data_IF_482239571144
#
_entry.id   IF_482239571144
#
_cell.length_a   1.000
_cell.length_b   1.000
_cell.length_c   1.000
_cell.angle_alpha   90.00
_cell.angle_beta   90.00
_cell.angle_gamma   90.00
#
_symmetry.space_group_name_H-M   'P 1'
#
loop_
_entity.id
_entity.type
_entity.pdbx_description
1 polymer ?
#
# COMPACT_ATOMS: atom_id res chain seq x y z
N UNK A 1 18.57 -39.08 -18.54
CA UNK A 1 18.60 -37.95 -16.56
C UNK A 1 18.87 -39.53 -15.60
N UNK A 2 19.37 -39.50 -15.23
CA UNK A 2 19.53 -39.96 -14.17
C UNK A 2 19.88 -39.72 -12.63
N UNK A 3 19.27 -41.39 -12.07
CA UNK A 3 18.40 -40.92 -10.78
C UNK A 3 19.09 -40.35 -9.77
N UNK A 4 20.17 -39.82 -9.89
CA UNK A 4 20.59 -38.91 -8.85
C UNK A 4 21.09 -37.34 -9.38
N UNK A 5 20.37 -37.26 -10.42
CA UNK A 5 20.37 -36.08 -11.42
C UNK A 5 18.65 -35.58 -11.17
N UNK A 6 17.68 -36.35 -11.20
CA UNK A 6 16.19 -36.04 -11.11
C UNK A 6 16.13 -36.42 -9.24
N UNK A 7 17.03 -36.51 -8.46
CA UNK A 7 16.68 -36.40 -6.75
C UNK A 7 17.48 -35.10 -6.73
N UNK A 8 18.58 -34.68 -7.26
CA UNK A 8 19.29 -32.91 -7.03
C UNK A 8 18.44 -32.48 -7.45
N UNK A 9 17.52 -32.12 -8.14
CA UNK A 9 17.01 -31.30 -9.10
C UNK A 9 15.53 -31.30 -8.23
N UNK A 10 14.54 -32.31 -7.41
CA UNK A 10 13.86 -32.19 -6.56
C UNK A 10 14.25 -31.64 -5.15
N UNK A 11 15.44 -32.17 -5.10
CA UNK A 11 15.75 -31.25 -3.85
C UNK A 11 16.12 -30.16 -3.96
N UNK A 12 16.65 -29.10 -5.16
CA UNK A 12 16.45 -27.52 -5.67
C UNK A 12 15.43 -27.09 -5.50
N UNK A 13 14.00 -27.68 -6.08
CA UNK A 13 12.63 -27.76 -6.13
C UNK A 13 12.14 -27.11 -4.42
N UNK A 14 12.51 -28.21 -4.28
CA UNK A 14 11.80 -28.01 -2.72
C UNK A 14 12.87 -26.79 -1.67
N UNK A 15 13.97 -26.70 -1.87
CA UNK A 15 15.07 -25.98 -1.38
C UNK A 15 13.83 -24.06 -1.53
N UNK A 16 13.74 -23.97 -3.16
CA UNK A 16 13.04 -22.70 -3.36
C UNK A 16 11.74 -22.52 -2.89
N UNK A 17 11.08 -23.74 -2.82
CA UNK A 17 9.72 -23.40 -2.49
C UNK A 17 9.52 -22.90 -0.74
N UNK A 18 10.55 -23.78 0.06
CA UNK A 18 10.84 -22.92 1.71
C UNK A 18 11.23 -21.95 1.40
N UNK A 19 11.85 -21.37 0.44
CA UNK A 19 12.49 -20.13 0.66
C UNK A 19 11.33 -18.95 0.36
N UNK A 20 10.08 -19.05 -0.86
CA UNK A 20 9.67 -18.47 -1.25
C UNK A 20 8.59 -18.10 -0.93
N UNK A 21 7.57 -19.44 0.01
CA UNK A 21 6.82 -19.20 0.28
C UNK A 21 6.83 -18.34 1.80
N UNK A 22 7.74 -18.51 2.43
CA UNK A 22 7.70 -17.15 3.29
C UNK A 22 8.01 -16.06 3.27
N UNK A 23 8.90 -15.29 1.87
CA UNK A 23 9.20 -14.24 1.60
C UNK A 23 7.83 -13.62 1.11
N UNK A 24 6.70 -14.72 0.49
CA UNK A 24 5.54 -14.22 0.06
C UNK A 24 4.27 -13.72 0.97
N UNK A 25 4.56 -14.35 1.98
CA UNK A 25 3.64 -13.93 3.42
C UNK A 25 4.37 -12.98 3.76
N UNK A 26 5.39 -12.64 4.06
CA UNK A 26 6.12 -11.83 4.54
C UNK A 26 6.03 -10.28 3.69
N UNK A 27 5.66 -10.16 2.77
CA UNK A 27 5.35 -9.33 1.80
C UNK A 27 3.93 -8.72 1.57
N UNK A 28 3.36 -9.81 1.78
CA UNK A 28 1.49 -9.70 2.22
C UNK A 28 1.35 -9.00 3.28
N UNK A 29 2.28 -9.39 4.47
CA UNK A 29 2.23 -8.73 5.79
C UNK A 29 2.59 -7.28 5.52
N UNK A 30 3.76 -6.81 4.63
CA UNK A 30 4.37 -5.61 4.93
C UNK A 30 3.18 -4.56 3.38
N UNK A 31 3.24 -5.13 2.54
CA UNK A 31 1.80 -4.51 2.46
C UNK A 31 0.81 -3.68 2.98
N UNK A 32 -0.15 -4.87 3.91
CA UNK A 32 -1.06 -4.79 4.74
C UNK A 32 -0.68 -3.12 5.53
N UNK A 33 0.54 -3.09 6.66
CA UNK A 33 1.53 -2.16 6.77
C UNK A 33 1.20 -1.26 6.63
N UNK A 34 1.77 -1.40 5.78
CA UNK A 34 2.13 -0.24 4.62
C UNK A 34 0.62 0.84 4.10
N UNK A 35 -0.29 -0.37 4.41
CA UNK A 35 -1.51 0.60 3.26
C UNK A 35 -2.20 0.90 4.97
N UNK A 36 -2.06 0.29 6.28
CA UNK A 36 -2.96 1.12 7.46
C UNK A 36 -1.96 2.11 7.77
N UNK A 37 -1.09 2.18 7.21
CA UNK A 37 -0.15 3.42 7.92
C UNK A 37 -0.17 4.81 6.34
N UNK A 38 -0.32 4.20 4.99
CA UNK A 38 -1.33 5.57 4.03
C UNK A 38 -2.29 5.75 4.50
N UNK A 39 -3.10 4.96 4.80
CA UNK A 39 -4.63 5.54 4.95
C UNK A 39 -4.35 6.19 6.66
N UNK A 40 -3.70 6.02 7.21
CA UNK A 40 -4.17 6.93 8.89
C UNK A 40 -3.32 7.89 8.20
N UNK A 41 -2.62 8.23 7.88
CA UNK A 41 -1.97 9.48 7.26
C UNK A 41 -2.82 10.51 6.61
N UNK A 42 -3.02 9.49 5.32
CA UNK A 42 -4.32 10.25 4.98
C UNK A 42 -5.86 10.99 5.61
N UNK A 43 -6.09 10.36 6.40
CA UNK A 43 -6.91 10.64 7.50
C UNK A 43 -6.55 11.52 8.60
N UNK A 44 -5.01 12.06 8.78
CA UNK A 44 -4.52 13.05 9.68
C UNK A 44 -5.01 14.23 9.03
N UNK A 45 -4.75 14.21 7.95
CA UNK A 45 -4.49 15.36 6.43
C UNK A 45 -5.87 15.31 6.92
N UNK A 46 -6.85 14.38 6.45
CA UNK A 46 -8.07 14.91 6.08
C UNK A 46 -9.04 15.60 7.35
N UNK A 47 -8.62 15.41 8.83
CA UNK A 47 -9.10 15.35 9.88
C UNK A 47 -8.11 16.81 10.46
N UNK A 48 -7.13 17.10 10.03
CA UNK A 48 -6.84 18.56 10.04
C UNK A 48 -7.59 19.43 9.70
N UNK A 49 -8.44 19.49 8.25
CA UNK A 49 -8.27 20.47 7.57
C UNK A 49 -9.98 20.26 7.12
N UNK A 50 -10.76 19.65 7.96
CA UNK A 50 -12.22 18.99 7.23
C UNK A 50 -13.08 20.60 7.83
N UNK A 51 -12.42 20.99 8.85
CA UNK A 51 -13.56 21.55 9.24
C UNK A 51 -13.32 23.68 8.33
N UNK A 52 -12.25 23.49 8.09
CA UNK A 52 -12.26 24.91 7.05
C UNK A 52 -12.23 24.36 5.62
N UNK A 53 -12.57 23.25 5.43
CA UNK A 53 -12.76 23.25 3.54
C UNK A 53 -11.66 23.44 2.76
N UNK A 54 -10.13 23.71 3.59
CA UNK A 54 -8.68 24.81 2.92
C UNK A 54 -7.80 22.98 3.17
N UNK A 55 -7.06 23.17 2.24
CA UNK A 55 -5.57 22.23 2.52
C UNK A 55 -4.29 23.54 1.93
N UNK A 56 -3.90 22.86 1.99
CA UNK A 56 -2.14 23.43 2.13
C UNK A 56 -1.90 23.02 1.08
N UNK A 57 -0.85 23.41 -0.69
CA UNK A 57 -0.69 22.91 -1.56
C UNK A 57 0.32 21.84 -1.30
N UNK A 58 1.16 21.70 -0.57
CA UNK A 58 1.84 20.64 0.04
C UNK A 58 1.34 19.82 0.75
N UNK A 59 0.58 19.74 1.63
CA UNK A 59 -0.53 18.61 1.93
C UNK A 59 -1.69 17.97 0.98
N UNK A 60 -1.68 19.10 -0.48
CA UNK A 60 -2.69 18.13 -1.43
C UNK A 60 -1.91 17.21 -1.65
N UNK A 61 -0.93 18.05 -1.88
CA UNK A 61 0.22 17.00 -3.13
C UNK A 61 0.83 15.46 -2.30
N UNK A 62 0.49 15.89 -1.20
CA UNK A 62 1.07 14.54 -0.46
C UNK A 62 -0.11 13.30 -0.30
N UNK A 63 -1.36 14.11 -0.11
CA UNK A 63 -2.57 13.55 -0.32
C UNK A 63 -2.52 12.52 -1.44
N UNK A 64 -2.41 13.23 -2.30
CA UNK A 64 -2.91 12.75 -3.94
C UNK A 64 -1.74 11.93 -3.74
N UNK A 65 -0.28 11.67 -3.95
CA UNK A 65 0.29 10.80 -3.78
C UNK A 65 0.28 9.19 -2.93
N UNK A 66 -0.35 9.70 -1.37
CA UNK A 66 -0.35 8.68 -0.43
C UNK A 66 -1.73 7.99 -1.30
N UNK A 67 -2.71 8.74 -1.67
CA UNK A 67 -4.12 8.13 -2.74
C UNK A 67 -3.87 7.28 -3.45
N UNK A 68 -2.46 7.76 -4.99
CA UNK A 68 -2.42 6.96 -6.11
C UNK A 68 -1.59 5.43 -4.96
N UNK A 69 -0.73 5.87 -4.03
CA UNK A 69 0.02 4.56 -3.58
C UNK A 69 -1.31 3.36 -3.06
N UNK A 70 -1.92 3.85 -2.16
CA UNK A 70 -2.65 3.00 -1.55
C UNK A 70 -3.56 2.42 -1.88
N UNK A 71 -4.43 3.02 -3.55
CA UNK A 71 -4.99 2.33 -4.55
C UNK A 71 -4.01 1.24 -5.09
N UNK A 72 -3.02 1.72 -5.42
CA UNK A 72 -1.94 0.50 -6.09
C UNK A 72 -1.86 -0.75 -5.53
N UNK A 73 -1.95 -0.70 -4.31
CA UNK A 73 -2.27 -1.43 -3.01
C UNK A 73 -3.17 -2.11 -2.78
N UNK A 74 -4.45 -1.66 -3.57
CA UNK A 74 -5.50 -2.49 -3.69
C UNK A 74 -6.17 -1.64 -1.90
N UNK A 75 -6.05 -0.62 -1.72
CA UNK A 75 -6.94 -0.21 -0.84
C UNK A 75 -8.34 -0.10 -0.73
N UNK A 76 -8.93 0.06 0.15
CA UNK A 76 -10.66 -0.30 -0.13
C UNK A 76 -11.31 1.07 -0.39
N UNK A 77 -12.54 0.89 -0.45
CA UNK A 77 -13.38 2.16 -1.26
C UNK A 77 -13.58 3.40 -0.27
N UNK A 78 -13.30 3.17 1.40
CA UNK A 78 -13.55 3.87 2.27
C UNK A 78 -12.81 5.52 1.78
N UNK A 79 -11.52 4.95 1.66
CA UNK A 79 -10.78 6.15 1.59
C UNK A 79 -10.70 7.03 -0.34
N UNK A 80 -11.49 6.30 -0.80
CA UNK A 80 -12.35 6.71 -2.19
C UNK A 80 -13.14 8.22 -2.05
N UNK A 81 -14.06 7.91 -1.02
CA UNK A 81 -15.00 9.06 -0.63
C UNK A 81 -14.22 10.38 0.10
N UNK A 82 -13.66 10.08 0.68
CA UNK A 82 -12.44 10.68 1.44
C UNK A 82 -11.85 11.61 0.52
N UNK A 83 -11.38 10.90 -0.65
CA UNK A 83 -10.61 11.63 -1.94
C UNK A 83 -10.97 12.42 -2.38
N UNK A 84 -12.81 12.06 -2.80
CA UNK A 84 -13.59 12.89 -3.70
C UNK A 84 -14.02 14.11 -2.22
N UNK A 85 -13.76 14.27 -1.24
CA UNK A 85 -14.26 15.66 -0.47
C UNK A 85 -13.46 15.95 -0.78
N UNK A 86 -11.99 16.30 -0.07
CA UNK A 86 -11.16 16.50 -0.14
C UNK A 86 -10.60 17.07 -1.72
N UNK A 87 -10.78 16.65 -2.93
CA UNK A 87 -11.16 17.57 -4.04
C UNK A 87 -11.88 18.48 -4.25
N UNK A 88 -12.75 18.73 -3.44
CA UNK A 88 -14.14 19.91 -3.36
C UNK A 88 -13.19 20.72 -2.55
N UNK A 89 -12.22 20.71 -1.56
CA UNK A 89 -11.55 21.92 -1.03
C UNK A 89 -10.39 22.53 -1.80
N UNK A 90 -10.63 23.78 -1.26
CA UNK A 90 -9.63 25.19 -1.81
C UNK A 90 -8.07 24.29 -1.11
N UNK A 91 -7.48 24.63 -2.50
CA UNK A 91 -5.99 24.62 -2.17
C UNK A 91 -5.18 26.42 -1.86
N UNK A 92 -5.05 26.31 -0.40
CA UNK A 92 -3.75 27.57 -0.64
C UNK A 92 -2.74 27.22 -0.83
N UNK A 93 -1.75 27.99 -0.54
CA UNK A 93 -0.27 28.25 -0.63
C UNK A 93 0.17 28.33 1.31
#
# INVERSE_FOLDING_TARGET
MTLATLAALIGEVGVLLGVVIPVIVSVGKIKNGVKCQLRSEMLQIYYHNRETKQIRQYEYENFVMLYEAYKALKGNSFIDKINREVQEWEVIT
#
